data_IF_268224273313
#
_entry.id   IF_268224273313
#
_cell.length_a   1.000
_cell.length_b   1.000
_cell.length_c   1.000
_cell.angle_alpha   90.00
_cell.angle_beta   90.00
_cell.angle_gamma   90.00
#
_symmetry.space_group_name_H-M   'P 1'
#
loop_
_entity.id
_entity.type
_entity.pdbx_description
1 polymer ?
#
# COMPACT_ATOMS: atom_id res chain seq x y z
N UNK A 1 -24.09 16.03 -24.65
CA UNK A 1 -23.28 14.83 -24.16
C UNK A 1 -22.05 14.75 -24.39
N UNK A 2 -21.26 15.68 -25.13
CA UNK A 2 -19.45 15.47 -25.30
C UNK A 2 -19.25 15.82 -24.08
N UNK A 3 -19.78 17.03 -23.35
CA UNK A 3 -19.22 17.60 -21.57
C UNK A 3 -19.48 16.52 -20.74
N UNK A 4 -20.18 15.37 -20.70
CA UNK A 4 -20.77 14.44 -19.90
C UNK A 4 -20.01 13.26 -20.01
N UNK A 5 -19.21 12.69 -21.32
CA UNK A 5 -18.11 11.91 -21.32
C UNK A 5 -16.82 12.23 -21.07
N UNK A 6 -17.04 13.76 -20.93
CA UNK A 6 -15.19 14.45 -20.53
C UNK A 6 -15.15 14.02 -19.13
N UNK A 7 -16.35 14.50 -18.32
CA UNK A 7 -16.47 14.71 -16.96
C UNK A 7 -16.27 13.54 -16.85
N UNK A 8 -17.23 12.22 -17.06
CA UNK A 8 -16.63 10.80 -17.15
C UNK A 8 -14.98 9.93 -17.19
N UNK A 9 -14.72 10.46 -18.17
CA UNK A 9 -12.91 10.38 -18.66
C UNK A 9 -12.20 10.84 -17.46
N UNK A 10 -12.29 12.45 -16.65
CA UNK A 10 -11.71 12.52 -16.12
C UNK A 10 -12.22 12.22 -14.70
N UNK A 11 -13.03 11.57 -14.35
CA UNK A 11 -13.43 10.78 -13.06
C UNK A 11 -12.60 9.75 -13.10
N UNK A 12 -12.70 8.66 -14.19
CA UNK A 12 -11.95 7.94 -14.14
C UNK A 12 -10.61 8.03 -14.69
N UNK A 13 -10.00 9.36 -14.85
CA UNK A 13 -8.31 9.19 -14.89
C UNK A 13 -7.80 9.14 -13.13
N UNK A 14 -8.62 10.25 -12.39
CA UNK A 14 -8.66 11.05 -11.10
C UNK A 14 -8.24 9.51 -10.30
N UNK A 15 -9.27 8.23 -10.30
CA UNK A 15 -10.07 7.12 -9.71
C UNK A 15 -8.47 6.70 -9.80
N UNK A 16 -8.71 6.20 -11.34
CA UNK A 16 -6.98 4.63 -11.49
C UNK A 16 -5.67 5.78 -10.78
N UNK A 17 -5.66 7.12 -10.69
CA UNK A 17 -4.07 7.37 -10.28
C UNK A 17 -4.23 7.36 -8.73
N UNK A 18 -5.96 7.37 -8.13
CA UNK A 18 -5.42 7.34 -6.71
C UNK A 18 -5.56 5.99 -6.14
N UNK A 19 -5.71 5.10 -7.14
CA UNK A 19 -5.99 4.02 -6.79
C UNK A 19 -4.35 3.43 -7.33
N UNK A 20 -3.72 3.96 -8.04
CA UNK A 20 -2.10 3.59 -8.27
C UNK A 20 -1.10 4.16 -7.25
N UNK A 21 -1.53 5.34 -6.91
CA UNK A 21 -0.83 6.44 -5.86
C UNK A 21 -1.29 6.09 -4.46
N UNK A 22 -2.65 5.63 -4.11
CA UNK A 22 -3.15 6.08 -2.98
C UNK A 22 -2.74 4.00 -1.95
N UNK A 23 -2.47 4.25 -0.76
CA UNK A 23 -3.26 2.82 -0.22
C UNK A 23 -2.94 2.76 1.30
N UNK A 24 -3.39 1.67 1.99
CA UNK A 24 -3.60 1.70 3.62
C UNK A 24 -2.50 0.55 4.10
N UNK A 25 -1.95 0.74 5.18
CA UNK A 25 -1.45 0.03 5.60
C UNK A 25 -2.07 0.07 7.07
N UNK A 26 -1.69 -1.60 7.53
CA UNK A 26 -2.13 -2.39 8.80
C UNK A 26 -0.63 -1.77 9.99
N UNK A 27 -1.30 -1.01 11.28
CA UNK A 27 -0.11 -1.13 12.03
C UNK A 27 0.04 -2.61 12.58
N UNK A 28 1.02 -3.06 13.41
CA UNK A 28 1.13 -4.29 13.97
C UNK A 28 0.86 -3.91 15.74
N UNK A 29 1.11 -3.01 16.02
CA UNK A 29 0.97 -2.26 17.31
C UNK A 29 -0.30 -1.80 17.55
N UNK A 30 -1.31 -1.51 16.41
CA UNK A 30 -2.91 -1.01 17.12
C UNK A 30 -3.78 -1.60 16.36
N UNK A 31 -3.41 -2.40 15.40
CA UNK A 31 -4.62 -2.75 14.47
C UNK A 31 -5.35 -1.66 13.80
N UNK A 32 -4.55 -0.73 13.71
CA UNK A 32 -4.94 0.48 12.99
C UNK A 32 -4.99 0.55 11.49
N UNK A 33 -5.31 1.21 10.57
CA UNK A 33 -5.49 1.11 9.11
C UNK A 33 -5.04 3.11 9.01
N UNK A 34 -3.89 2.96 8.74
CA UNK A 34 -3.15 4.55 8.06
C UNK A 34 -2.94 4.57 6.57
N UNK A 35 -3.80 5.48 6.11
CA UNK A 35 -3.87 6.33 4.90
C UNK A 35 -2.74 6.99 4.81
N UNK A 36 -1.82 6.55 2.86
CA UNK A 36 -0.68 6.84 2.66
C UNK A 36 -0.54 6.95 1.41
N UNK A 37 -0.01 7.65 1.02
CA UNK A 37 0.51 8.29 -0.70
C UNK A 37 2.20 7.20 -1.03
N UNK A 38 1.66 6.20 -1.89
CA UNK A 38 2.60 5.60 -2.51
C UNK A 38 3.75 6.53 -3.21
N UNK A 39 5.09 6.19 -3.03
CA UNK A 39 6.12 6.79 -3.86
C UNK A 39 6.28 6.34 -5.48
N UNK A 40 5.35 4.92 -5.73
CA UNK A 40 5.90 4.54 -7.44
C UNK A 40 4.34 4.08 -7.49
N UNK A 41 3.79 3.64 -8.59
CA UNK A 41 2.53 3.60 -8.98
C UNK A 41 2.52 1.98 -8.71
N UNK A 42 1.44 1.13 -7.98
CA UNK A 42 1.14 -0.34 -8.07
C UNK A 42 0.00 0.00 -7.62
N UNK A 43 -0.79 -1.36 -8.04
CA UNK A 43 -2.15 -1.45 -7.84
C UNK A 43 -2.29 -2.05 -6.55
N UNK A 44 -1.39 -3.02 -5.56
CA UNK A 44 -1.42 -3.05 -4.23
C UNK A 44 -2.03 -1.85 -3.74
N UNK A 45 -3.42 -2.27 -2.74
CA UNK A 45 -3.83 -1.17 -1.59
C UNK A 45 -3.22 -0.75 -0.37
N UNK A 46 -3.56 -2.46 0.06
CA UNK A 46 -3.00 -2.79 1.33
C UNK A 46 -1.92 -2.74 1.71
N UNK A 47 -1.13 -2.96 2.80
CA UNK A 47 0.13 -3.33 3.08
C UNK A 47 0.35 -3.89 4.56
N UNK A 48 0.80 -4.51 4.72
CA UNK A 48 0.63 -5.09 6.55
C UNK A 48 2.23 -5.52 6.59
N UNK A 49 2.96 -6.09 7.67
CA UNK A 49 4.53 -6.06 8.03
C UNK A 49 3.86 -8.20 8.49
N UNK A 50 4.15 -9.12 7.66
CA UNK A 50 4.52 -10.39 8.35
C UNK A 50 5.24 -10.26 9.51
N UNK A 51 6.42 -9.76 9.09
CA UNK A 51 7.12 -9.81 10.22
C UNK A 51 6.90 -9.01 11.79
N UNK A 52 6.20 -8.47 11.50
CA UNK A 52 5.33 -7.32 12.61
C UNK A 52 6.68 -7.13 13.41
N UNK A 53 6.09 -7.76 14.67
CA UNK A 53 6.46 -7.82 16.28
C UNK A 53 7.13 -8.76 16.22
N UNK A 54 7.10 -9.89 15.51
CA UNK A 54 8.03 -11.37 15.68
C UNK A 54 8.83 -11.23 15.76
N UNK A 55 9.78 -12.21 16.44
CA UNK A 55 10.91 -12.81 16.22
C UNK A 55 11.69 -13.48 15.18
N UNK A 56 10.53 -13.25 14.10
CA UNK A 56 10.67 -14.58 12.75
C UNK A 56 11.74 -13.59 11.74
N UNK A 57 12.66 -13.97 11.20
CA UNK A 57 13.55 -13.63 10.50
C UNK A 57 12.78 -13.88 9.04
N UNK A 58 13.44 -12.81 8.25
CA UNK A 58 12.77 -12.87 6.70
C UNK A 58 13.41 -13.81 6.33
N UNK A 59 13.69 -14.56 6.72
CA UNK A 59 14.25 -16.18 5.97
C UNK A 59 13.34 -17.34 6.29
N UNK A 60 12.45 -16.92 7.51
CA UNK A 60 11.60 -17.81 7.82
C UNK A 60 10.59 -17.74 7.44
N UNK A 61 9.48 -16.83 6.69
CA UNK A 61 8.79 -16.82 6.23
C UNK A 61 8.43 -17.33 4.64
N UNK A 62 7.26 -17.32 4.33
CA UNK A 62 6.62 -17.72 3.13
C UNK A 62 7.25 -17.01 2.10
N UNK A 63 7.30 -17.82 0.63
CA UNK A 63 7.45 -16.60 -0.24
C UNK A 63 6.89 -15.78 -0.54
N UNK A 64 5.58 -15.67 -0.41
CA UNK A 64 4.36 -14.95 -0.26
C UNK A 64 4.05 -13.63 0.83
N UNK A 65 4.96 -14.22 1.83
CA UNK A 65 5.05 -13.19 3.06
C UNK A 65 6.39 -12.71 2.85
N UNK A 66 7.66 -13.40 2.40
CA UNK A 66 8.62 -12.57 2.08
C UNK A 66 8.07 -11.26 0.82
N UNK A 67 7.19 -11.78 -0.20
CA UNK A 67 7.01 -11.15 -1.20
C UNK A 67 6.38 -9.29 -0.29
N UNK A 68 5.05 -9.78 0.43
CA UNK A 68 4.74 -8.94 1.31
C UNK A 68 5.35 -8.24 2.15
N UNK A 69 6.64 -8.15 2.97
CA UNK A 69 7.59 -8.05 3.54
C UNK A 69 8.57 -7.13 2.73
N UNK A 70 8.68 -7.20 1.39
CA UNK A 70 9.37 -6.88 0.62
C UNK A 70 8.61 -5.09 0.45
N UNK A 71 7.47 -5.58 -0.20
CA UNK A 71 6.54 -3.95 -0.10
C UNK A 71 6.17 -3.75 0.60
N UNK A 72 6.26 -3.81 2.57
CA UNK A 72 6.41 -3.40 3.47
C UNK A 72 6.84 -2.43 3.53
N UNK A 73 8.16 -3.15 3.93
CA UNK A 73 9.84 -2.00 3.83
C UNK A 73 9.84 -1.10 2.56
N UNK A 74 9.70 -1.11 1.26
CA UNK A 74 9.79 -0.48 0.81
C UNK A 74 8.31 0.48 0.57
N UNK A 75 7.42 0.70 0.62
CA UNK A 75 6.90 1.51 1.01
C UNK A 75 6.19 2.79 2.00
N UNK A 76 6.40 1.36 3.43
CA UNK A 76 6.08 1.90 4.53
C UNK A 76 7.21 2.56 4.94
N UNK A 77 8.36 0.91 5.86
CA UNK A 77 9.10 1.55 6.50
C UNK A 77 10.29 2.15 6.33
N UNK A 78 11.09 2.44 5.15
CA UNK A 78 11.89 3.26 4.43
C UNK A 78 11.60 5.12 4.83
N UNK A 79 9.50 4.98 4.75
CA UNK A 79 9.40 6.46 4.90
C UNK A 79 9.03 6.64 6.22
N UNK A 80 9.44 6.06 7.44
CA UNK A 80 9.60 6.15 8.87
C UNK A 80 7.70 6.58 9.07
N UNK A 81 7.02 5.57 7.91
CA UNK A 81 5.67 5.93 8.24
C UNK A 81 4.83 4.60 9.70
N UNK A 82 5.57 3.97 9.71
CA UNK A 82 5.50 2.58 10.56
C UNK A 82 6.17 2.94 11.99
N UNK A 83 6.41 4.22 12.65
CA UNK A 83 6.56 4.45 13.63
C UNK A 83 4.86 4.98 14.85
#
# INVERSE_FOLDING_TARGET
>A
MKNKIVIGVFILAISITIRFFCGVYRHDEFRENHFFIKHSPIWKWEFYSPQGMSDLKFEDLSKEEQIEQKYFNEYIKDRNLSL
#
